data_IF_279775606646
#
_entry.id   IF_279775606646
#
_cell.length_a   1.000
_cell.length_b   1.000
_cell.length_c   1.000
_cell.angle_alpha   90.00
_cell.angle_beta   90.00
_cell.angle_gamma   90.00
#
_symmetry.space_group_name_H-M   'P 1'
#
loop_
_entity.id
_entity.type
_entity.pdbx_description
1 polymer ?
#
# COMPACT_ATOMS: atom_id res chain seq x y z
N UNK A 1 3.92 -21.18 3.62
CA UNK A 1 3.09 -20.44 4.12
C UNK A 1 1.95 -19.75 3.45
N UNK A 2 0.51 -20.19 4.13
CA UNK A 2 -0.66 -19.63 3.88
C UNK A 2 -0.47 -17.75 3.08
N UNK A 3 -1.02 -17.62 2.54
CA UNK A 3 -1.34 -16.16 2.20
C UNK A 3 -2.32 -15.45 3.09
N UNK A 4 -1.71 -14.69 4.51
CA UNK A 4 -2.81 -14.08 4.94
C UNK A 4 -3.75 -13.02 4.21
N UNK A 5 -4.77 -13.42 5.14
CA UNK A 5 -6.00 -12.44 3.81
C UNK A 5 -6.17 -11.84 5.27
N UNK A 6 -6.77 -10.48 4.67
CA UNK A 6 -7.15 -9.55 5.23
C UNK A 6 -8.21 -9.70 6.24
N UNK A 7 -9.45 -10.38 5.59
CA UNK A 7 -10.27 -10.83 6.97
C UNK A 7 -9.75 -10.94 7.93
N UNK A 8 -8.24 -11.43 8.18
CA UNK A 8 -7.80 -11.77 9.84
C UNK A 8 -7.47 -10.60 10.45
N UNK A 9 -6.97 -9.53 9.75
CA UNK A 9 -6.54 -8.28 10.16
C UNK A 9 -7.15 -7.69 11.13
N UNK A 10 -6.85 -7.38 12.42
CA UNK A 10 -7.44 -6.77 13.66
C UNK A 10 -8.34 -5.55 13.28
N UNK A 11 -9.31 -5.54 13.66
CA UNK A 11 -10.46 -4.74 12.97
C UNK A 11 -10.50 -3.26 13.22
N UNK A 12 -9.78 -3.14 14.81
CA UNK A 12 -9.64 -1.70 14.69
C UNK A 12 -8.65 -1.07 14.21
N UNK A 13 -7.23 -1.73 13.83
CA UNK A 13 -6.36 -1.58 13.48
C UNK A 13 -6.33 -1.00 11.72
N UNK A 14 -7.57 -2.11 10.92
CA UNK A 14 -8.04 -1.44 9.54
C UNK A 14 -9.00 -0.22 10.07
N UNK A 15 -9.24 -0.18 10.69
CA UNK A 15 -10.90 1.35 10.59
C UNK A 15 -9.44 2.36 10.94
N UNK A 16 -8.40 2.12 11.42
CA UNK A 16 -7.49 3.04 11.56
C UNK A 16 -6.97 3.95 10.46
N UNK A 17 -6.37 2.64 9.63
CA UNK A 17 -5.67 2.73 8.52
C UNK A 17 -7.17 3.35 7.37
N UNK A 18 -8.02 2.86 7.35
CA UNK A 18 -8.93 3.45 6.29
C UNK A 18 -9.60 4.82 6.48
N UNK A 19 -9.66 5.28 8.36
CA UNK A 19 -9.57 6.51 8.26
C UNK A 19 -8.70 7.71 7.71
N UNK A 20 -7.31 7.07 8.35
CA UNK A 20 -6.02 7.73 7.65
C UNK A 20 -6.57 7.84 5.87
N UNK A 21 -6.23 7.06 5.44
CA UNK A 21 -6.21 6.85 4.13
C UNK A 21 -7.45 7.85 3.36
N UNK A 22 -8.77 7.57 4.03
CA UNK A 22 -10.07 8.15 3.67
C UNK A 22 -10.10 9.69 3.68
N UNK A 23 -9.86 10.04 5.04
CA UNK A 23 -9.53 11.55 4.89
C UNK A 23 -8.88 12.36 4.39
N UNK A 24 -7.63 11.92 3.88
CA UNK A 24 -6.96 12.31 3.19
C UNK A 24 -7.26 12.54 1.19
N UNK A 25 -8.35 12.04 1.03
CA UNK A 25 -8.95 11.95 -0.20
C UNK A 25 -10.36 11.96 -0.35
N UNK A 26 -10.59 12.45 1.07
CA UNK A 26 -12.36 12.58 1.00
C UNK A 26 -13.33 13.50 0.36
N UNK A 27 -12.25 14.60 0.02
CA UNK A 27 -12.40 15.88 -0.76
C UNK A 27 -12.26 15.36 -2.41
N UNK A 28 -11.67 14.43 -2.97
CA UNK A 28 -11.39 13.82 -4.63
C UNK A 28 -12.38 13.58 -4.66
N UNK A 29 -12.82 12.19 -3.87
CA UNK A 29 -13.57 11.11 -3.97
C UNK A 29 -14.92 11.86 -3.82
N UNK A 30 -15.09 12.89 -2.88
CA UNK A 30 -16.51 13.94 -3.21
C UNK A 30 -16.33 14.73 -4.66
N UNK A 31 -15.27 14.67 -5.22
CA UNK A 31 -15.11 15.46 -6.34
C UNK A 31 -15.51 14.59 -8.14
N UNK A 32 -15.12 13.27 -7.70
CA UNK A 32 -15.58 12.44 -8.73
C UNK A 32 -16.93 12.15 -8.64
N UNK A 33 -17.64 12.03 -8.01
CA UNK A 33 -19.43 11.78 -7.99
C UNK A 33 -19.99 13.19 -9.11
N UNK A 34 -18.72 14.12 -9.16
CA UNK A 34 -19.39 15.85 -9.87
C UNK A 34 -18.90 15.82 -10.81
N UNK A 35 -17.39 15.21 -11.16
CA UNK A 35 -16.71 15.38 -12.21
C UNK A 35 -15.52 14.27 -12.43
N UNK A 36 -16.15 13.52 -13.74
CA UNK A 36 -15.57 12.03 -13.83
C UNK A 36 -14.28 11.97 -14.69
N UNK A 37 -13.33 13.34 -14.41
CA UNK A 37 -11.75 13.84 -15.16
C UNK A 37 -11.23 14.08 -13.94
N UNK A 38 -11.81 13.62 -12.86
CA UNK A 38 -11.23 13.62 -11.63
C UNK A 38 -10.58 12.53 -11.45
N UNK A 39 -9.08 12.55 -10.95
CA UNK A 39 -8.54 11.54 -11.30
C UNK A 39 -8.01 11.16 -9.14
N UNK A 40 -8.52 9.95 -8.74
CA UNK A 40 -8.14 9.73 -7.72
C UNK A 40 -6.39 8.70 -7.58
N UNK A 41 -5.75 9.13 -7.58
CA UNK A 41 -4.85 8.76 -7.18
C UNK A 41 -3.68 8.79 -5.89
N UNK A 42 -4.32 7.69 -4.98
CA UNK A 42 -3.59 7.24 -4.06
C UNK A 42 -2.62 5.87 -4.35
N UNK A 43 -1.50 7.06 -4.05
CA UNK A 43 0.09 5.65 -4.71
C UNK A 43 0.21 4.89 -3.87
N UNK A 44 1.09 3.91 -4.56
CA UNK A 44 1.28 2.42 -3.50
C UNK A 44 2.54 2.71 -2.74
N UNK A 45 2.90 3.57 -2.41
CA UNK A 45 3.63 4.02 -1.43
C UNK A 45 2.85 4.57 0.14
N UNK A 46 2.38 5.78 -0.56
CA UNK A 46 0.78 6.12 0.59
C UNK A 46 0.16 4.65 1.48
N UNK A 47 -0.21 4.21 0.54
CA UNK A 47 -0.84 2.84 0.81
C UNK A 47 -0.15 2.14 1.84
N UNK A 48 1.26 1.51 1.82
CA UNK A 48 2.38 0.64 2.32
C UNK A 48 2.68 1.94 3.44
N UNK A 49 3.22 3.00 3.24
CA UNK A 49 3.04 3.90 4.93
C UNK A 49 2.18 3.99 5.79
N UNK A 50 1.18 4.06 5.31
CA UNK A 50 -0.30 3.96 5.84
C UNK A 50 -0.49 2.37 6.85
N UNK A 51 0.10 1.28 5.98
CA UNK A 51 -0.15 0.18 6.53
C UNK A 51 0.97 -0.18 7.86
N UNK A 52 2.18 -0.07 7.64
CA UNK A 52 3.11 0.45 7.85
C UNK A 52 3.34 0.55 9.75
N UNK A 53 2.53 2.36 9.92
CA UNK A 53 2.04 2.99 11.01
C UNK A 53 1.12 1.58 11.84
N UNK A 54 0.75 1.08 11.50
CA UNK A 54 -0.30 0.32 12.29
C UNK A 54 0.19 -1.38 12.71
N UNK A 55 1.57 -1.75 11.88
CA UNK A 55 2.10 -2.69 11.70
C UNK A 55 1.22 -4.22 11.20
N UNK A 56 0.46 -3.38 9.64
CA UNK A 56 -0.20 -4.24 9.31
C UNK A 56 0.38 -4.50 7.52
N UNK A 57 1.81 -4.46 7.42
CA UNK A 57 2.37 -4.25 6.10
C UNK A 57 2.22 -5.86 5.35
N UNK A 58 1.72 -6.60 5.83
CA UNK A 58 1.19 -7.73 4.98
C UNK A 58 -0.05 -7.95 4.48
N UNK A 59 -0.66 -6.73 4.47
CA UNK A 59 -1.85 -7.01 4.04
C UNK A 59 -1.87 -5.52 2.80
N UNK A 60 -0.65 -5.05 2.37
CA UNK A 60 -0.78 -4.02 1.92
C UNK A 60 -1.30 -3.40 0.72
N UNK A 61 -0.72 -4.96 0.27
CA UNK A 61 -1.38 -5.46 -1.73
C UNK A 61 -2.58 -5.75 -1.85
N UNK A 62 -3.27 -6.29 -0.83
CA UNK A 62 -4.40 -6.44 -0.53
C UNK A 62 -5.47 -5.04 -0.21
N UNK A 63 -4.93 -4.57 0.53
CA UNK A 63 -5.75 -2.79 1.06
C UNK A 63 -5.88 -2.01 -0.62
N UNK A 64 -4.75 -1.99 -1.28
CA UNK A 64 -4.39 -1.51 -2.22
C UNK A 64 -5.06 -1.66 -3.55
N UNK A 65 -5.09 -2.81 -3.63
CA UNK A 65 -6.41 -3.54 -4.62
C UNK A 65 -7.73 -3.49 -4.58
N UNK A 66 -8.23 -3.44 -2.66
CA UNK A 66 -8.91 -3.03 -2.70
C UNK A 66 -9.87 -1.68 -2.69
N UNK A 67 -8.73 -0.59 -2.93
CA UNK A 67 -9.17 0.85 -3.36
C UNK A 67 -8.92 0.82 -4.58
N UNK A 68 -7.73 0.83 -5.43
CA UNK A 68 -7.92 0.83 -6.56
C UNK A 68 -9.06 0.02 -7.11
N UNK A 69 -9.48 -1.14 -6.76
CA UNK A 69 -10.65 -2.00 -7.28
C UNK A 69 -12.18 -1.26 -7.14
N UNK A 70 -12.00 -0.45 -6.07
CA UNK A 70 -13.63 0.28 -6.23
C UNK A 70 -13.31 1.68 -6.53
N UNK A 71 -12.21 1.90 -7.52
CA UNK A 71 -11.99 3.79 -7.75
C UNK A 71 -12.12 3.56 -9.27
N UNK A 72 -12.18 2.18 -9.42
CA UNK A 72 -11.97 1.77 -11.57
C UNK A 72 -10.46 2.22 -11.44
N UNK A 73 -10.00 0.93 -12.60
CA UNK A 73 -8.71 1.16 -13.25
C UNK A 73 -8.02 -0.12 -12.72
N UNK A 74 -7.90 -1.01 -11.85
CA UNK A 74 -6.56 -1.85 -11.74
C UNK A 74 -6.30 -2.72 -13.13
N UNK A 75 -7.31 -2.69 -13.69
CA UNK A 75 -7.48 -3.99 -14.98
C UNK A 75 -6.39 -4.14 -15.67
N UNK A 76 -5.55 -2.62 -15.81
CA UNK A 76 -4.35 -2.94 -17.15
C UNK A 76 -3.03 -2.73 -16.89
N UNK A 77 -2.63 -3.35 -15.36
CA UNK A 77 -1.16 -2.90 -15.05
C UNK A 77 -1.68 -3.62 -13.35
N UNK A 78 -1.98 -4.33 -13.22
CA UNK A 78 -2.20 -4.97 -11.62
C UNK A 78 -1.06 -5.32 -11.65
N UNK A 79 -0.22 -6.02 -12.08
CA UNK A 79 1.11 -6.65 -11.45
C UNK A 79 2.41 -6.15 -11.27
N UNK A 80 2.13 -4.94 -12.16
CA UNK A 80 3.64 -3.46 -11.95
C UNK A 80 2.71 -3.04 -10.54
N UNK A 81 2.00 -2.77 -10.23
CA UNK A 81 1.29 -1.98 -9.06
C UNK A 81 2.19 -2.53 -8.10
N UNK A 82 1.06 -4.24 -8.15
CA UNK A 82 1.63 -5.11 -6.90
C UNK A 82 3.26 -5.44 -7.04
N UNK A 83 4.32 -5.00 -7.50
CA UNK A 83 5.20 -5.12 -7.56
C UNK A 83 5.87 -3.82 -6.57
N UNK A 84 5.19 -2.91 -6.92
CA UNK A 84 5.82 -1.04 -6.38
C UNK A 84 5.03 -1.18 -5.10
N UNK A 85 3.76 -1.74 -4.50
CA UNK A 85 3.09 -1.86 -3.40
C UNK A 85 4.58 -3.16 -2.54
N UNK A 86 4.65 -4.05 -3.30
CA UNK A 86 6.32 -4.73 -2.25
C UNK A 86 7.70 -4.40 -2.17
N UNK A 87 7.64 -3.43 -3.09
CA UNK A 87 9.01 -2.88 -2.88
C UNK A 87 8.71 -1.69 -1.94
N UNK A 88 7.37 -1.07 -1.80
CA UNK A 88 7.49 0.06 -0.98
C UNK A 88 7.45 -0.80 0.83
N UNK A 89 7.03 -2.06 0.99
CA UNK A 89 7.00 -2.46 2.20
C UNK A 89 8.13 -3.24 2.75
N UNK A 90 9.06 -3.54 1.37
CA UNK A 90 9.97 -3.72 1.57
C UNK A 90 11.15 -2.90 1.82
N UNK A 91 11.28 -1.74 1.52
CA UNK A 91 11.72 -0.43 1.62
C UNK A 91 11.57 0.23 3.30
N UNK A 92 10.27 0.05 3.72
CA UNK A 92 10.04 0.30 5.08
C UNK A 92 10.35 -0.65 6.44
N UNK A 93 10.67 -1.75 5.50
CA UNK A 93 11.20 -2.71 6.29
C UNK A 93 12.68 -2.94 6.78
N UNK A 94 13.80 -2.68 5.65
CA UNK A 94 14.76 -1.74 5.31
C UNK A 94 15.19 -1.23 6.15
N UNK A 95 14.70 -0.21 6.10
CA UNK A 95 14.92 1.52 7.25
C UNK A 95 14.46 1.27 8.08
N UNK A 96 13.42 -0.22 8.52
CA UNK A 96 13.68 -0.40 9.98
C UNK A 96 14.92 -0.81 10.87
N UNK A 97 15.44 -1.93 10.07
CA UNK A 97 16.27 -3.00 10.03
C UNK A 97 17.53 -2.01 10.24
N UNK A 98 18.02 -0.77 8.97
CA UNK A 98 19.13 -0.17 9.02
C UNK A 98 18.84 0.95 10.41
N UNK A 99 17.71 1.48 10.60
CA UNK A 99 17.79 2.02 11.59
C UNK A 99 17.81 3.83 10.33
N UNK A 100 17.39 3.81 9.11
CA UNK A 100 17.84 4.76 8.35
C UNK A 100 16.11 5.44 7.86
N UNK A 101 16.39 6.53 7.41
CA UNK A 101 14.35 7.18 6.57
C UNK A 101 14.64 6.53 5.65
N UNK A 102 13.10 6.25 5.28
CA UNK A 102 13.25 5.35 3.96
C UNK A 102 13.15 6.28 2.57
N UNK A 103 12.88 7.25 2.69
CA UNK A 103 13.43 7.50 1.65
C UNK A 103 15.19 7.79 1.10
N UNK A 104 16.11 6.76 1.51
CA UNK A 104 16.94 6.58 1.50
C UNK A 104 17.31 5.46 0.95
N UNK A 105 16.12 4.69 0.68
CA UNK A 105 16.16 3.36 0.22
C UNK A 105 14.96 3.22 -1.03
N UNK A 106 16.14 2.62 -2.12
CA UNK A 106 15.34 2.36 -2.91
C UNK A 106 14.41 1.12 -3.41
N UNK A 107 13.21 1.63 -3.32
CA UNK A 107 12.33 0.00 -3.39
C UNK A 107 12.32 -1.14 -3.76
N UNK A 108 13.30 -0.89 -5.18
CA UNK A 108 13.24 -2.16 -6.19
C UNK A 108 14.15 -3.17 -5.63
N UNK A 109 15.34 -2.26 -5.05
CA UNK A 109 16.54 -2.73 -4.45
C UNK A 109 16.09 -3.57 -3.35
N UNK A 110 15.12 -3.22 -2.06
CA UNK A 110 15.15 -3.58 -1.38
C UNK A 110 14.24 -5.09 -1.29
N UNK A 111 13.18 -4.76 -2.32
CA UNK A 111 12.41 -5.89 -2.52
C UNK A 111 13.46 -6.99 -3.67
N UNK A 112 14.24 -7.02 -4.00
CA UNK A 112 15.26 -7.97 -4.81
C UNK A 112 15.98 -8.29 -3.47
N UNK A 113 16.47 -7.71 -2.65
CA UNK A 113 17.23 -7.89 -1.24
C UNK A 113 16.61 -9.56 -0.59
N UNK A 114 15.48 -8.86 -0.18
CA UNK A 114 14.34 -9.73 0.38
C UNK A 114 14.10 -11.05 -0.21
N UNK A 115 14.14 -11.23 -1.51
CA UNK A 115 13.76 -12.54 -2.63
C UNK A 115 14.97 -12.99 -2.60
N UNK A 116 16.37 -12.51 -2.36
CA UNK A 116 17.49 -13.40 -2.67
C UNK A 116 17.64 -13.88 -1.14
N UNK A 117 17.49 -13.26 -0.17
CA UNK A 117 17.71 -13.88 1.30
C UNK A 117 16.48 -15.06 1.62
N UNK A 118 15.31 -14.96 0.92
CA UNK A 118 14.32 -16.15 1.25
C UNK A 118 14.81 -17.23 0.23
N UNK A 119 15.97 -17.34 -0.44
CA UNK A 119 16.43 -18.92 -1.67
C UNK A 119 17.67 -19.34 -0.47
#
# INVERSE_FOLDING_TARGET
>A
MKAKNISNAPAERLVQVFKELYSEYEKNLRNMFNDSRTELSISPQQVAEALHRYGLNEYASQVYILFGGMYAGCAYNIKNVIQDVKGWVAAYRMADELNVDVSEIEPQKALEYYKTQKS
#
